data_IF_898711750594
#
_entry.id   IF_898711750594
#
_cell.length_a   1.000
_cell.length_b   1.000
_cell.length_c   1.000
_cell.angle_alpha   90.00
_cell.angle_beta   90.00
_cell.angle_gamma   90.00
#
_symmetry.space_group_name_H-M   'P 1'
#
loop_
_entity.id
_entity.type
_entity.pdbx_description
1 polymer ?
#
# COMPACT_ATOMS: atom_id res chain seq x y z
N UNK A 1 13.85 3.72 -18.14
CA UNK A 1 14.23 2.90 -17.04
C UNK A 1 13.19 1.33 -16.63
N UNK A 2 14.19 0.56 -17.57
CA UNK A 2 13.34 -0.56 -17.41
C UNK A 2 13.63 -1.57 -15.73
N UNK A 3 12.55 -1.74 -14.97
CA UNK A 3 12.66 -1.85 -13.58
C UNK A 3 13.02 -3.66 -13.74
N UNK A 4 13.82 -3.90 -13.30
CA UNK A 4 14.43 -5.57 -12.84
C UNK A 4 13.25 -6.52 -12.35
N UNK A 5 12.46 -7.11 -12.69
CA UNK A 5 11.69 -8.06 -12.02
C UNK A 5 12.20 -8.67 -11.22
N UNK A 6 13.33 -9.01 -11.40
CA UNK A 6 14.28 -10.29 -10.63
C UNK A 6 14.81 -9.33 -9.05
N UNK A 7 14.70 -7.94 -9.29
CA UNK A 7 15.13 -7.43 -8.07
C UNK A 7 14.08 -7.34 -7.30
N UNK A 8 12.60 -6.89 -7.92
CA UNK A 8 11.64 -7.01 -7.01
C UNK A 8 11.45 -8.27 -6.28
N UNK A 9 11.44 -9.04 -7.07
CA UNK A 9 11.13 -11.02 -6.29
C UNK A 9 12.21 -10.86 -5.50
N UNK A 10 13.58 -10.60 -5.54
CA UNK A 10 14.03 -10.62 -4.54
C UNK A 10 13.53 -10.28 -3.03
N UNK A 11 13.34 -8.92 -2.74
CA UNK A 11 12.88 -8.21 -2.23
C UNK A 11 11.72 -8.92 -1.42
N UNK A 12 10.44 -9.24 -2.00
CA UNK A 12 9.20 -9.62 -1.87
C UNK A 12 9.64 -11.02 -0.82
N UNK A 13 10.91 -12.13 -2.03
CA UNK A 13 10.98 -13.43 -1.24
C UNK A 13 11.54 -13.07 0.45
N UNK A 14 12.73 -12.07 0.37
CA UNK A 14 13.04 -11.72 1.55
C UNK A 14 12.17 -11.28 2.58
N UNK A 15 10.77 -10.72 2.61
CA UNK A 15 9.95 -10.30 3.29
C UNK A 15 8.99 -11.77 3.77
N UNK A 16 8.41 -12.33 2.76
CA UNK A 16 7.62 -13.49 2.61
C UNK A 16 7.31 -14.19 3.47
N UNK A 17 8.94 -14.90 4.00
CA UNK A 17 9.00 -15.77 4.99
C UNK A 17 8.94 -15.80 6.29
N UNK A 18 8.43 -14.65 7.12
CA UNK A 18 8.26 -14.25 7.91
C UNK A 18 6.68 -14.06 8.20
N UNK A 19 6.08 -14.36 9.61
CA UNK A 19 5.19 -14.26 10.33
C UNK A 19 4.09 -12.82 10.00
N UNK A 20 4.63 -12.46 9.20
CA UNK A 20 4.03 -10.70 8.60
C UNK A 20 2.66 -10.44 8.18
N UNK A 21 2.09 -9.85 8.98
CA UNK A 21 0.46 -9.40 7.96
C UNK A 21 0.89 -8.57 6.43
N UNK A 22 -0.17 -8.47 6.08
CA UNK A 22 -0.02 -7.89 4.57
C UNK A 22 0.71 -6.57 4.74
N UNK A 23 -0.31 -5.62 5.66
CA UNK A 23 -0.09 -4.32 5.95
C UNK A 23 1.83 -4.02 6.43
N UNK A 24 2.33 -5.26 7.21
CA UNK A 24 3.78 -5.04 7.74
C UNK A 24 4.45 -5.46 6.43
N UNK A 25 4.49 -5.82 5.10
CA UNK A 25 4.53 -6.54 4.01
C UNK A 25 4.87 -4.78 3.33
N UNK A 26 3.75 -4.76 3.07
CA UNK A 26 3.28 -3.60 2.33
C UNK A 26 4.27 -1.73 3.06
N UNK A 27 4.24 -2.02 4.42
CA UNK A 27 5.32 -0.82 4.88
C UNK A 27 6.48 -1.67 4.59
N UNK A 28 6.83 -2.58 4.67
CA UNK A 28 8.68 -3.11 4.39
C UNK A 28 8.88 -2.49 2.98
N UNK A 29 8.39 -3.05 2.23
CA UNK A 29 8.37 -2.85 0.59
C UNK A 29 8.40 -1.23 0.69
N UNK A 30 7.78 -0.19 1.37
CA UNK A 30 8.05 1.50 1.24
C UNK A 30 9.08 1.35 1.91
N UNK A 31 9.60 0.76 2.81
CA UNK A 31 11.40 0.98 3.51
C UNK A 31 12.22 0.69 2.47
N UNK A 32 12.00 -0.07 1.96
CA UNK A 32 12.72 -0.26 0.71
C UNK A 32 12.78 0.74 -0.56
N UNK A 33 12.27 1.56 -0.68
CA UNK A 33 12.26 2.53 -1.48
C UNK A 33 10.85 2.12 -2.49
N UNK A 34 10.38 1.53 -2.79
CA UNK A 34 9.10 0.78 -3.69
C UNK A 34 7.96 2.15 -3.45
N UNK A 35 7.47 2.64 -4.62
CA UNK A 35 6.30 3.43 -5.02
C UNK A 35 4.99 2.18 -4.55
N UNK A 36 4.13 2.71 -4.32
CA UNK A 36 2.88 2.19 -4.19
C UNK A 36 2.40 1.44 -5.74
N UNK A 37 3.12 1.81 -6.70
CA UNK A 37 2.68 1.25 -8.01
C UNK A 37 3.60 -0.18 -8.17
N UNK A 38 4.69 -0.03 -7.88
CA UNK A 38 5.93 -1.11 -7.15
C UNK A 38 4.87 -2.05 -7.02
N UNK A 39 4.81 -1.52 -5.62
CA UNK A 39 4.13 -2.63 -4.18
C UNK A 39 3.14 -3.02 -4.74
N UNK A 40 1.98 -2.59 -5.27
CA UNK A 40 0.81 -3.33 -6.08
C UNK A 40 1.18 -4.30 -7.45
N UNK A 41 2.51 -3.86 -7.83
CA UNK A 41 2.79 -4.70 -8.95
C UNK A 41 3.73 -6.12 -8.30
N UNK A 42 4.40 -5.86 -7.39
CA UNK A 42 5.34 -7.41 -7.33
C UNK A 42 3.83 -8.05 -6.19
N UNK A 43 2.70 -7.48 -5.25
CA UNK A 43 1.87 -8.20 -4.23
C UNK A 43 0.92 -8.95 -5.03
N UNK A 44 0.64 -8.40 -6.32
CA UNK A 44 -0.16 -9.27 -7.26
C UNK A 44 0.66 -9.97 -8.19
N UNK A 45 1.89 -9.76 -8.43
CA UNK A 45 2.48 -10.77 -9.42
C UNK A 45 2.46 -11.91 -8.72
N UNK A 46 2.70 -11.90 -6.97
CA UNK A 46 3.40 -12.80 -6.10
C UNK A 46 1.86 -13.88 -5.38
N UNK A 47 0.86 -13.01 -5.47
CA UNK A 47 -0.19 -13.54 -4.79
C UNK A 47 -1.89 -13.60 -5.15
N UNK A 48 -1.39 -13.09 -6.88
CA UNK A 48 -2.51 -13.50 -7.28
C UNK A 48 -3.26 -14.67 -7.60
N UNK A 49 -2.35 -16.10 -7.46
CA UNK A 49 -2.54 -17.36 -7.63
C UNK A 49 -3.34 -17.83 -6.32
N UNK A 50 -3.32 -17.12 -5.27
CA UNK A 50 -3.96 -17.81 -3.89
C UNK A 50 -5.17 -17.07 -3.67
N UNK A 51 -5.77 -16.42 -5.03
CA UNK A 51 -7.58 -16.40 -4.48
C UNK A 51 -8.07 -15.37 -2.92
N UNK A 52 -7.00 -14.80 -2.14
CA UNK A 52 -6.98 -14.20 -1.04
C UNK A 52 -7.78 -12.93 -1.25
N UNK A 53 -7.06 -12.02 -2.64
CA UNK A 53 -6.89 -11.06 -3.04
C UNK A 53 -7.60 -10.28 -4.06
N UNK A 54 -8.31 -9.87 -4.60
CA UNK A 54 -8.72 -9.00 -5.93
C UNK A 54 -7.79 -8.21 -6.46
N UNK A 55 -7.22 -7.68 -7.71
CA UNK A 55 -6.78 -6.52 -7.68
C UNK A 55 -6.98 -5.28 -7.17
N UNK A 56 -8.31 -5.16 -7.24
CA UNK A 56 -8.81 -4.21 -6.58
C UNK A 56 -8.50 -3.58 -5.23
N UNK A 57 -9.00 -5.07 -4.44
CA UNK A 57 -8.68 -5.16 -2.78
C UNK A 57 -7.34 -5.02 -2.90
N UNK A 58 -6.57 -5.36 -3.40
CA UNK A 58 -5.05 -5.03 -2.83
C UNK A 58 -4.53 -3.90 -2.91
N UNK A 59 -4.87 -3.27 -4.24
CA UNK A 59 -4.83 -1.38 -4.22
C UNK A 59 -5.44 -0.95 -3.07
N UNK A 60 -6.51 -1.24 -2.54
CA UNK A 60 -6.83 -0.61 -1.34
C UNK A 60 -5.98 -1.19 -0.23
N UNK A 61 -5.58 -1.95 0.52
CA UNK A 61 -4.78 -2.30 1.32
C UNK A 61 -3.49 -1.66 1.07
N UNK A 62 -3.02 -1.28 0.29
CA UNK A 62 -1.81 -0.58 -0.16
C UNK A 62 -1.56 1.01 -0.05
N UNK A 63 -3.21 1.32 -0.65
CA UNK A 63 -3.37 3.30 -0.41
C UNK A 63 -3.86 3.42 0.72
N UNK A 64 -4.43 2.60 1.84
CA UNK A 64 -4.79 2.49 2.91
C UNK A 64 -3.73 2.43 3.79
N UNK A 65 -2.88 1.91 3.25
CA UNK A 65 -1.36 1.66 4.45
C UNK A 65 -1.41 2.32 5.47
N UNK A 66 -0.89 1.72 7.02
CA UNK A 66 -0.31 3.32 7.63
C UNK A 66 0.77 3.74 7.24
N UNK A 67 1.82 3.07 6.34
CA UNK A 67 3.20 4.19 6.01
C UNK A 67 2.56 4.59 5.00
N UNK A 68 1.69 4.75 3.84
CA UNK A 68 1.41 5.42 3.03
C UNK A 68 1.00 6.42 4.02
N UNK A 69 0.22 7.00 5.24
CA UNK A 69 0.00 7.73 5.62
C UNK A 69 -0.25 9.27 5.40
N UNK A 70 1.35 9.58 5.53
CA UNK A 70 1.92 11.00 5.84
C UNK A 70 0.83 11.68 4.81
N UNK A 71 0.64 11.17 3.43
CA UNK A 71 -0.51 11.68 2.21
C UNK A 71 -1.74 12.05 2.43
N UNK A 72 -2.22 10.47 3.27
CA UNK A 72 -3.74 10.53 3.39
C UNK A 72 -4.56 10.62 4.77
N UNK A 73 -3.38 10.80 5.91
CA UNK A 73 -3.95 11.89 6.71
C UNK A 73 -4.02 13.48 6.61
N UNK A 74 -3.34 13.93 5.84
CA UNK A 74 -3.45 15.09 5.46
C UNK A 74 -4.78 15.56 4.56
N UNK A 75 -5.09 14.40 3.64
CA UNK A 75 -6.68 14.57 3.11
C UNK A 75 -7.34 14.23 3.79
N UNK A 76 -7.51 13.24 4.93
CA UNK A 76 -8.46 12.66 5.91
C UNK A 76 -8.70 13.97 6.89
N UNK A 77 -7.43 15.05 7.24
CA UNK A 77 -7.36 16.00 7.85
C UNK A 77 -8.01 17.21 7.24
N UNK A 78 -8.12 17.47 6.06
CA UNK A 78 -8.66 18.71 4.89
C UNK A 78 -10.10 18.02 4.97
N UNK A 79 -10.51 17.20 4.89
CA UNK A 79 -12.03 16.35 4.13
C UNK A 79 -12.53 16.71 5.72
N UNK A 80 -12.08 16.44 6.84
CA UNK A 80 -13.13 16.93 8.47
C UNK A 80 -12.73 17.79 8.48
N UNK A 81 -12.06 18.75 8.20
CA UNK A 81 -12.23 20.92 8.46
C UNK A 81 -12.91 21.22 7.73
N UNK A 82 -13.74 20.43 6.41
CA UNK A 82 -14.54 20.75 5.53
C UNK A 82 -15.65 20.70 6.01
N UNK A 83 -15.90 19.14 6.35
CA UNK A 83 -17.23 18.68 7.05
C UNK A 83 -17.59 19.64 8.08
N UNK A 84 -16.62 20.10 9.01
CA UNK A 84 -17.08 20.89 10.34
C UNK A 84 -17.20 21.77 9.79
N UNK A 85 -16.73 22.71 9.12
CA UNK A 85 -16.99 24.26 8.00
C UNK A 85 -18.42 24.05 7.99
N UNK A 86 -18.90 23.45 7.12
CA UNK A 86 -19.52 22.95 6.63
C UNK A 86 -21.11 23.18 7.14
N UNK A 87 -20.65 22.08 8.75
CA UNK A 87 -21.81 21.76 9.86
C UNK A 87 -22.09 23.28 10.72
N UNK A 88 -20.68 23.74 10.67
CA UNK A 88 -20.78 25.45 11.27
C UNK A 88 -21.34 26.45 10.51
N UNK A 89 -21.89 26.49 9.34
CA UNK A 89 -22.38 27.43 8.51
C UNK A 89 -24.13 27.22 8.42
N UNK A 90 -24.51 26.18 8.85
CA UNK A 90 -26.16 25.98 8.59
C UNK A 90 -26.63 26.37 10.38
#
# INVERSE_FOLDING_TARGET
>A
MDFDKKVLKSIFDSLYHSDLTLTEIICKLKSEGLTQGQTHYILWSELKDQDLFTFSGLRNEIVYAPCWSDALQQNLSLDNEFETFFKEED
#
